data_IF_322542463737
#
_entry.id   IF_322542463737
#
_cell.length_a   1.000
_cell.length_b   1.000
_cell.length_c   1.000
_cell.angle_alpha   90.00
_cell.angle_beta   90.00
_cell.angle_gamma   90.00
#
_symmetry.space_group_name_H-M   'P 1'
#
loop_
_entity.id
_entity.type
_entity.pdbx_description
1 polymer ?
#
# COMPACT_ATOMS: atom_id res chain seq x y z
N UNK A 1 -2.73 -11.45 -28.25
CA UNK A 1 -2.25 -10.68 -26.58
C UNK A 1 -2.83 -11.25 -25.31
N UNK A 2 -1.61 -11.91 -25.45
CA UNK A 2 -2.12 -12.43 -23.43
C UNK A 2 -1.92 -11.62 -22.70
N UNK A 3 -3.42 -12.01 -21.37
CA UNK A 3 -3.12 -10.76 -20.76
C UNK A 3 -1.80 -11.41 -19.81
N UNK A 4 -1.39 -10.31 -20.15
CA UNK A 4 -0.40 -9.93 -18.62
C UNK A 4 -1.13 -10.36 -17.27
N UNK A 5 -0.84 -11.30 -16.97
CA UNK A 5 -1.84 -11.90 -15.36
C UNK A 5 -1.25 -11.05 -14.53
N UNK A 6 -1.95 -9.98 -13.74
CA UNK A 6 -1.73 -9.25 -13.03
C UNK A 6 -1.31 -10.36 -11.53
N UNK A 7 0.29 -10.21 -11.35
CA UNK A 7 1.02 -11.02 -10.61
C UNK A 7 0.08 -10.81 -9.09
N UNK A 8 -0.18 -12.46 -9.18
CA UNK A 8 -1.01 -12.69 -7.86
C UNK A 8 -1.44 -12.55 -6.25
N UNK A 9 -0.34 -11.58 -5.94
CA UNK A 9 0.32 -11.25 -4.97
C UNK A 9 -0.57 -10.23 -4.10
N UNK A 10 -1.25 -9.56 -5.13
CA UNK A 10 -2.53 -8.78 -4.28
C UNK A 10 -4.17 -9.79 -3.93
N UNK A 11 -3.74 -10.40 -5.32
CA UNK A 11 -5.59 -11.16 -5.31
C UNK A 11 -5.80 -12.37 -4.03
N UNK A 12 -4.15 -12.36 -3.18
CA UNK A 12 -4.48 -12.97 -2.31
C UNK A 12 -4.65 -12.84 -1.52
N UNK A 13 -5.04 -11.71 -0.74
CA UNK A 13 -5.51 -10.60 0.27
C UNK A 13 -7.14 -10.98 0.16
N UNK A 14 -7.99 -10.34 1.35
CA UNK A 14 -9.59 -10.49 1.27
C UNK A 14 -9.76 -9.19 0.92
N UNK A 15 -11.05 -9.10 0.60
CA UNK A 15 -11.61 -7.95 0.03
C UNK A 15 -11.63 -6.87 0.54
N UNK A 16 -11.47 -6.67 2.13
CA UNK A 16 -11.49 -5.37 2.88
C UNK A 16 -10.24 -4.82 2.77
N UNK A 17 -9.05 -5.65 2.72
CA UNK A 17 -8.04 -5.33 2.51
C UNK A 17 -7.41 -4.94 0.96
N UNK A 18 -8.02 -5.51 -0.08
CA UNK A 18 -7.94 -4.94 -1.00
C UNK A 18 -8.53 -3.45 -1.86
N UNK A 19 -9.68 -3.21 -1.17
CA UNK A 19 -10.09 -1.93 -1.12
C UNK A 19 -9.17 -1.06 -0.34
N UNK A 20 -8.90 -1.03 0.73
CA UNK A 20 -7.73 -0.24 1.30
C UNK A 20 -6.53 -0.05 0.67
N UNK A 21 -6.19 -1.10 -0.16
CA UNK A 21 -5.06 -1.15 -1.03
C UNK A 21 -4.99 0.27 -1.88
N UNK A 22 -6.41 -0.09 -2.72
CA UNK A 22 -7.05 0.72 -3.78
C UNK A 22 -6.70 2.49 -3.25
N UNK A 23 -7.72 2.55 -1.91
CA UNK A 23 -7.62 3.86 -1.41
C UNK A 23 -6.51 4.21 -0.81
N UNK A 24 -5.48 3.65 -0.49
CA UNK A 24 -3.96 4.22 -0.31
C UNK A 24 -3.41 4.42 -1.63
N UNK A 25 -3.59 3.96 -2.96
CA UNK A 25 -3.05 4.24 -3.44
C UNK A 25 -3.44 5.44 -4.43
N UNK A 26 -5.02 5.64 -4.03
CA UNK A 26 -5.48 6.73 -4.65
C UNK A 26 -4.97 8.22 -3.47
N UNK A 27 -4.81 7.59 -2.56
CA UNK A 27 -4.20 9.12 -1.85
C UNK A 27 -2.99 9.33 -2.27
N UNK A 28 -2.25 8.59 -2.47
CA UNK A 28 -0.95 8.75 -2.94
C UNK A 28 -0.66 9.84 -4.39
N UNK A 29 -1.81 9.13 -5.05
CA UNK A 29 -2.22 10.05 -6.45
C UNK A 29 -2.42 11.70 -5.90
N UNK A 30 -3.38 11.32 -5.01
CA UNK A 30 -4.08 12.90 -5.24
C UNK A 30 -3.43 14.06 -4.37
N UNK A 31 -2.06 12.78 -3.62
CA UNK A 31 -0.79 13.89 -2.97
C UNK A 31 0.20 14.44 -4.17
N UNK A 32 0.10 13.43 -5.17
CA UNK A 32 1.23 14.20 -6.32
C UNK A 32 0.43 14.82 -7.02
N UNK A 33 -0.46 14.92 -7.35
CA UNK A 33 -1.82 16.11 -7.79
C UNK A 33 -1.46 17.20 -7.45
N UNK A 34 -1.87 17.07 -5.87
CA UNK A 34 -1.39 18.49 -5.14
C UNK A 34 -0.34 19.47 -5.53
N UNK A 35 0.89 18.61 -5.39
CA UNK A 35 2.29 18.75 -4.99
C UNK A 35 2.60 19.29 -6.68
N UNK A 36 1.54 19.24 -8.06
CA UNK A 36 2.10 19.25 -9.53
C UNK A 36 3.07 18.49 -9.86
N UNK A 37 3.32 17.38 -9.05
CA UNK A 37 3.56 16.27 -9.56
C UNK A 37 3.31 15.07 -10.11
N UNK A 38 3.76 14.54 -11.17
CA UNK A 38 3.04 13.64 -12.29
C UNK A 38 2.54 12.39 -11.50
N UNK A 39 1.54 11.69 -11.35
CA UNK A 39 1.07 10.07 -10.62
C UNK A 39 1.23 9.42 -11.66
N UNK A 40 2.43 8.12 -11.50
CA UNK A 40 2.15 6.91 -12.36
C UNK A 40 0.94 6.07 -12.21
N UNK A 41 0.67 5.42 -13.09
CA UNK A 41 -0.53 4.75 -13.62
C UNK A 41 -0.80 3.82 -12.15
N UNK A 42 -2.31 3.64 -11.85
CA UNK A 42 -2.63 2.67 -10.86
C UNK A 42 -1.79 1.16 -10.70
N UNK A 43 -2.04 0.83 -12.44
CA UNK A 43 -1.19 -0.47 -12.35
C UNK A 43 0.26 -0.58 -12.06
N UNK A 44 0.97 0.59 -12.10
CA UNK A 44 2.12 0.67 -11.52
C UNK A 44 2.28 0.59 -9.93
N UNK A 45 1.62 1.30 -9.49
CA UNK A 45 1.58 0.95 -7.51
C UNK A 45 1.14 -0.43 -7.41
N UNK A 46 0.64 -1.03 -7.73
CA UNK A 46 -0.06 -2.23 -7.54
C UNK A 46 0.95 -3.04 -7.74
N UNK A 47 1.76 -3.33 -9.32
CA UNK A 47 2.91 -3.86 -9.29
C UNK A 47 4.04 -3.67 -8.22
N UNK A 48 4.49 -2.09 -8.15
CA UNK A 48 5.11 -2.39 -6.88
C UNK A 48 5.00 -2.95 -5.37
N UNK A 49 3.66 -2.70 -5.59
CA UNK A 49 3.62 -3.48 -3.99
C UNK A 49 3.57 -4.62 -4.09
N UNK A 50 3.11 -5.48 -5.25
CA UNK A 50 2.89 -6.71 -5.33
C UNK A 50 4.65 -7.31 -5.23
N UNK A 51 5.31 -6.49 -5.65
CA UNK A 51 7.33 -6.82 -5.71
C UNK A 51 7.96 -6.34 -4.49
N UNK A 52 7.37 -6.06 -3.49
CA UNK A 52 7.93 -5.47 -2.29
C UNK A 52 6.80 -5.84 -0.79
N UNK A 53 5.94 -7.49 -1.59
CA UNK A 53 4.97 -7.51 -0.71
C UNK A 53 5.12 -7.96 0.67
N UNK A 54 6.38 -8.73 0.63
CA UNK A 54 6.90 -9.21 1.85
C UNK A 54 7.26 -8.24 2.76
N UNK A 55 7.93 -6.59 2.51
CA UNK A 55 8.17 -5.66 3.27
C UNK A 55 7.24 -5.21 3.59
N UNK A 56 5.51 -5.79 3.32
CA UNK A 56 4.35 -5.22 3.98
C UNK A 56 3.86 -6.62 4.45
N UNK A 57 3.71 -7.58 4.56
CA UNK A 57 3.58 -8.86 5.19
C UNK A 57 3.56 -8.40 6.51
N UNK A 58 4.55 -8.09 7.23
CA UNK A 58 4.26 -7.71 8.62
C UNK A 58 3.52 -6.88 8.93
N UNK A 59 3.12 -5.70 8.39
CA UNK A 59 2.03 -4.50 8.73
C UNK A 59 1.14 -5.40 8.25
N UNK A 60 0.36 -6.02 7.03
CA UNK A 60 -0.56 -6.31 7.07
C UNK A 60 -0.72 -7.52 7.47
N UNK A 61 -0.68 -8.14 8.63
CA UNK A 61 -0.77 -9.05 9.42
C UNK A 61 -1.85 -8.95 10.18
N UNK A 62 -2.92 -9.39 10.08
CA UNK A 62 -3.97 -9.33 11.03
C UNK A 62 -3.82 -9.52 12.61
N UNK A 63 -2.50 -10.18 13.20
CA UNK A 63 -2.32 -9.86 14.47
C UNK A 63 -0.66 -8.64 14.35
N UNK A 64 -0.60 -8.25 13.66
CA UNK A 64 0.22 -6.44 13.98
C UNK A 64 -0.39 -5.92 14.94
N UNK A 65 0.18 -5.58 15.71
CA UNK A 65 0.04 -4.28 16.33
C UNK A 65 1.44 -3.30 16.84
N UNK A 66 0.65 -2.04 16.64
CA UNK A 66 1.32 -0.96 16.45
C UNK A 66 2.60 -1.05 17.85
N UNK A 67 3.51 0.12 18.02
CA UNK A 67 4.25 0.06 19.07
C UNK A 67 3.65 0.94 20.19
N UNK A 68 2.88 1.55 20.13
CA UNK A 68 1.54 1.71 21.31
C UNK A 68 0.32 0.80 21.16
N UNK A 69 0.34 -0.72 21.11
CA UNK A 69 -0.34 -1.49 21.05
C UNK A 69 -1.43 -1.81 20.37
N UNK A 70 -2.19 -1.17 19.38
CA UNK A 70 -3.42 -0.98 18.84
C UNK A 70 -2.90 -1.68 17.62
N UNK A 71 -3.87 -1.57 16.99
CA UNK A 71 -4.01 -2.55 15.47
C UNK A 71 -4.34 -2.12 14.87
N UNK A 72 -3.62 -2.19 13.86
CA UNK A 72 -3.81 -0.94 12.30
C UNK A 72 -5.28 -1.07 12.01
N UNK A 73 -5.76 -0.36 11.93
CA UNK A 73 -6.96 0.32 11.33
C UNK A 73 -6.87 0.13 10.03
N UNK A 74 -8.08 0.80 8.96
CA UNK A 74 -8.03 0.38 7.81
C UNK A 74 -7.49 1.98 7.00
N UNK A 75 -7.83 2.83 8.54
CA UNK A 75 -7.17 4.96 7.62
C UNK A 75 -5.73 4.11 7.70
N UNK A 76 -4.55 3.59 8.89
CA UNK A 76 -3.48 3.38 9.02
C UNK A 76 -2.49 2.59 7.87
N UNK A 77 -3.44 1.42 7.21
CA UNK A 77 -3.31 1.12 6.30
C UNK A 77 -2.83 1.44 4.86
N UNK A 78 -4.07 2.48 4.68
CA UNK A 78 -3.83 3.54 3.86
C UNK A 78 -3.01 3.95 3.86
N UNK A 79 -2.37 4.68 4.75
CA UNK A 79 -1.68 5.55 5.13
C UNK A 79 -0.22 5.21 4.98
N UNK A 80 -0.28 3.75 4.80
CA UNK A 80 1.09 2.99 4.79
C UNK A 80 1.80 2.59 3.26
N UNK A 81 0.19 2.16 2.54
CA UNK A 81 0.18 1.91 1.56
C UNK A 81 0.42 3.18 0.33
N UNK A 82 -0.02 4.42 0.69
CA UNK A 82 0.20 5.48 0.19
C UNK A 82 1.27 6.14 0.31
N UNK A 83 2.42 6.32 1.53
CA UNK A 83 3.62 6.56 2.08
C UNK A 83 4.57 5.71 1.24
N UNK A 84 4.69 4.76 0.97
CA UNK A 84 5.37 3.74 -0.07
C UNK A 84 5.46 3.98 -1.20
N UNK A 85 4.07 4.19 -1.67
CA UNK A 85 3.94 4.31 -3.28
C UNK A 85 4.51 6.40 -4.13
N UNK A 86 4.58 6.49 -2.75
CA UNK A 86 5.09 7.70 -2.73
C UNK A 86 6.89 7.69 -2.73
N UNK A 87 7.22 7.04 -1.77
CA UNK A 87 8.59 6.39 -1.61
C UNK A 87 8.71 4.91 -1.09
N UNK A 88 9.55 4.43 -2.52
CA UNK A 88 9.68 3.13 -2.04
C UNK A 88 10.64 2.57 -0.98
N UNK A 89 11.34 3.31 -0.22
CA UNK A 89 12.19 3.41 0.33
C UNK A 89 11.56 4.12 1.93
N UNK A 90 9.99 4.16 2.06
CA UNK A 90 9.86 4.64 3.26
C UNK A 90 10.19 3.83 4.53
N UNK A 91 10.81 4.09 5.31
CA UNK A 91 10.53 3.63 6.62
C UNK A 91 9.12 3.51 7.33
N UNK A 92 8.52 2.16 7.00
CA UNK A 92 7.24 2.31 7.60
C UNK A 92 6.69 1.96 9.12
N UNK A 93 8.02 1.53 9.31
CA UNK A 93 8.20 1.96 11.23
C UNK A 93 7.70 2.86 12.10
N UNK A 94 8.64 3.91 11.34
CA UNK A 94 8.37 5.49 11.54
C UNK A 94 6.78 6.33 11.22
N UNK A 95 5.98 5.40 10.74
CA UNK A 95 4.53 5.82 10.28
C UNK A 95 3.36 5.44 11.13
N UNK A 96 4.12 4.62 11.96
CA UNK A 96 3.00 3.70 12.47
C UNK A 96 3.23 3.47 14.27
N UNK A 97 4.47 4.25 14.95
CA UNK A 97 4.94 4.72 15.89
C UNK A 97 4.41 5.47 16.92
#
# INVERSE_FOLDING_TARGET
MEKQELDDGIWMFDKAFRDDIENGIQRAINTLERENKQPAAIGFYSNLLNQNIDKFKAYLDPSYTTPSGNRLGSSGRREIVAAFCLNENADISALIA
#
